data_IF_899142344467
#
_entry.id   IF_899142344467
#
_cell.length_a   1.000
_cell.length_b   1.000
_cell.length_c   1.000
_cell.angle_alpha   90.00
_cell.angle_beta   90.00
_cell.angle_gamma   90.00
#
_symmetry.space_group_name_H-M   'P 1'
#
loop_
_entity.id
_entity.type
_entity.pdbx_description
1 polymer ?
#
# COMPACT_ATOMS: atom_id res chain seq x y z
N UNK A 1 -33.32 -5.24 -14.48
CA UNK A 1 -32.20 -6.18 -13.83
C UNK A 1 -31.15 -4.78 -13.37
N UNK A 2 -31.25 -4.54 -12.37
CA UNK A 2 -30.62 -3.30 -11.70
C UNK A 2 -29.11 -3.67 -11.41
N UNK A 3 -28.07 -3.30 -11.53
CA UNK A 3 -26.31 -3.62 -11.85
C UNK A 3 -25.89 -2.72 -10.56
N UNK A 4 -25.07 -3.10 -9.50
CA UNK A 4 -24.04 -1.92 -9.09
C UNK A 4 -22.85 -2.45 -9.09
N UNK A 5 -21.71 -1.44 -8.90
CA UNK A 5 -20.80 -1.07 -8.70
C UNK A 5 -20.55 -0.62 -7.22
N UNK A 6 -19.74 -1.54 -6.68
CA UNK A 6 -19.21 -1.49 -5.29
C UNK A 6 -17.97 -1.66 -5.25
N UNK A 7 -17.44 0.13 -5.06
CA UNK A 7 -16.45 0.00 -4.79
C UNK A 7 -15.25 0.05 -3.63
N UNK A 8 -14.44 -0.55 -3.46
CA UNK A 8 -14.01 -1.02 -1.72
C UNK A 8 -12.71 -0.52 -1.62
N UNK A 9 -12.46 0.68 -0.87
CA UNK A 9 -11.23 1.68 -0.38
C UNK A 9 -11.09 0.58 0.75
N UNK A 10 -9.26 0.56 1.34
CA UNK A 10 -8.56 0.17 1.86
C UNK A 10 -9.57 0.64 3.82
N UNK A 11 -9.83 2.12 3.72
CA UNK A 11 -9.70 2.54 4.54
C UNK A 11 -8.54 3.24 5.63
N UNK A 12 -9.07 4.33 6.33
CA UNK A 12 -7.88 4.26 7.29
C UNK A 12 -8.38 5.11 8.45
N UNK A 13 -7.72 5.01 9.45
CA UNK A 13 -7.84 5.69 10.89
C UNK A 13 -7.93 7.41 10.88
N UNK A 14 -7.19 7.92 9.72
CA UNK A 14 -7.31 9.44 9.44
C UNK A 14 -8.70 9.18 8.86
N UNK A 15 -9.81 10.00 9.12
CA UNK A 15 -10.84 10.31 8.43
C UNK A 15 -10.10 11.32 6.62
N UNK A 16 -9.43 11.97 6.89
CA UNK A 16 -9.30 12.69 5.67
C UNK A 16 -8.68 11.80 4.87
N UNK A 17 -8.15 10.36 4.92
CA UNK A 17 -7.81 9.63 3.63
C UNK A 17 -9.14 8.76 3.37
N UNK A 18 -10.21 8.76 4.09
CA UNK A 18 -11.29 7.46 3.78
C UNK A 18 -12.51 9.30 3.00
N UNK A 19 -12.23 10.19 3.45
CA UNK A 19 -13.27 11.20 2.59
C UNK A 19 -11.79 11.40 1.18
N UNK A 20 -11.31 11.47 1.27
CA UNK A 20 -10.53 11.35 -0.51
C UNK A 20 -10.91 9.85 -1.21
N UNK A 21 -11.04 8.96 -0.70
CA UNK A 21 -11.38 7.43 -1.45
C UNK A 21 -13.23 8.12 -1.98
N UNK A 22 -13.86 8.80 -0.80
CA UNK A 22 -15.40 9.19 -1.60
C UNK A 22 -15.36 9.76 -2.45
N UNK A 23 -14.36 10.96 -2.21
CA UNK A 23 -14.39 12.24 -3.24
C UNK A 23 -13.93 11.42 -4.38
N UNK A 24 -12.75 10.24 -4.56
CA UNK A 24 -12.47 9.72 -5.67
C UNK A 24 -13.53 9.51 -6.57
N UNK A 25 -14.32 8.42 -5.85
CA UNK A 25 -15.21 7.43 -6.15
C UNK A 25 -16.81 8.48 -6.55
N UNK A 26 -16.51 9.36 -6.06
CA UNK A 26 -17.94 10.75 -6.42
C UNK A 26 -17.44 11.03 -7.85
N UNK A 27 -16.01 11.43 -8.16
CA UNK A 27 -15.22 11.68 -9.38
C UNK A 27 -16.09 10.39 -10.72
N UNK A 28 -15.35 9.35 -10.09
CA UNK A 28 -15.04 8.24 -10.65
C UNK A 28 -16.97 8.12 -11.22
N UNK A 29 -17.91 8.61 -10.36
CA UNK A 29 -19.59 7.95 -10.61
C UNK A 29 -20.18 8.95 -12.00
N UNK A 30 -19.08 10.22 -11.86
CA UNK A 30 -19.39 11.31 -13.07
C UNK A 30 -18.96 10.46 -14.32
N UNK A 31 -18.00 9.73 -14.53
CA UNK A 31 -17.18 8.65 -15.82
C UNK A 31 -18.37 7.73 -15.99
N UNK A 32 -18.96 7.00 -15.10
CA UNK A 32 -19.77 6.13 -15.17
C UNK A 32 -21.36 5.90 -15.75
N UNK A 33 -21.64 5.18 -16.62
CA UNK A 33 -23.06 4.61 -16.79
C UNK A 33 -24.43 5.16 -15.58
N UNK A 34 -24.76 6.45 -16.01
CA UNK A 34 -25.92 6.56 -14.84
C UNK A 34 -27.27 5.74 -14.46
N UNK A 35 -26.86 4.34 -15.10
CA UNK A 35 -28.25 3.41 -14.97
C UNK A 35 -27.32 2.36 -13.99
N UNK A 36 -26.13 2.43 -13.79
CA UNK A 36 -25.55 1.92 -12.51
C UNK A 36 -25.60 2.39 -11.46
N UNK A 37 -26.20 1.68 -10.09
CA UNK A 37 -25.99 1.62 -8.94
C UNK A 37 -24.60 2.05 -8.20
N UNK A 38 -23.74 3.03 -8.19
CA UNK A 38 -22.37 3.28 -7.46
C UNK A 38 -22.34 3.52 -6.26
N UNK A 39 -21.22 2.50 -5.17
CA UNK A 39 -21.37 2.79 -3.73
C UNK A 39 -20.02 2.75 -3.25
N UNK A 40 -19.69 3.21 -2.44
CA UNK A 40 -18.53 3.13 -1.49
C UNK A 40 -18.50 2.58 -0.47
N UNK A 41 -17.49 1.71 -0.38
CA UNK A 41 -17.22 1.00 1.23
C UNK A 41 -16.19 0.75 1.27
N UNK A 42 -15.53 0.22 2.43
CA UNK A 42 -14.20 0.18 3.16
C UNK A 42 -14.43 -1.21 3.76
N UNK A 43 -13.11 -1.78 3.61
CA UNK A 43 -12.32 -3.21 4.56
C UNK A 43 -12.36 -2.96 6.17
N UNK A 44 -11.71 -1.79 6.11
CA UNK A 44 -11.24 -1.60 7.81
C UNK A 44 -11.23 -0.09 8.57
N UNK A 45 -11.31 0.04 9.35
CA UNK A 45 -11.44 1.47 9.78
C UNK A 45 -12.58 2.93 9.60
N UNK A 46 -13.22 2.47 8.70
CA UNK A 46 -14.20 3.22 7.86
C UNK A 46 -15.48 2.56 7.67
N UNK A 47 -16.65 3.20 7.46
CA UNK A 47 -17.91 2.75 7.27
C UNK A 47 -18.29 3.67 5.66
N UNK A 48 -19.45 2.84 5.28
CA UNK A 48 -20.22 1.90 5.31
C UNK A 48 -18.73 0.74 5.46
N UNK A 49 -18.84 -0.68 5.78
CA UNK A 49 -18.25 -2.02 5.70
C UNK A 49 -18.76 -2.13 4.20
N UNK A 50 -17.99 -3.92 3.93
CA UNK A 50 -18.39 -4.01 2.37
C UNK A 50 -19.54 -4.65 2.85
N UNK A 51 -19.80 -5.69 3.79
CA UNK A 51 -21.54 -6.42 3.87
C UNK A 51 -22.21 -5.31 4.25
N UNK A 52 -22.24 -3.62 4.97
CA UNK A 52 -23.13 -3.10 4.85
C UNK A 52 -22.92 -2.30 3.67
N UNK A 53 -22.09 -2.08 2.59
CA UNK A 53 -22.42 -1.45 0.73
C UNK A 53 -23.17 -2.48 -0.01
N UNK A 54 -23.01 -3.85 0.73
CA UNK A 54 -23.38 -4.87 -0.14
C UNK A 54 -25.23 -5.09 -0.21
N UNK A 55 -25.42 -4.80 1.37
CA UNK A 55 -26.85 -4.99 1.79
C UNK A 55 -27.42 -3.67 1.45
N UNK A 56 -26.73 -2.41 1.69
CA UNK A 56 -27.37 -1.45 0.86
C UNK A 56 -27.91 -1.32 -0.49
N UNK A 57 -27.09 -1.96 -1.94
CA UNK A 57 -27.34 -2.50 -2.83
C UNK A 57 -28.50 -3.43 -3.00
N UNK A 58 -28.08 -4.69 -2.51
CA UNK A 58 -29.69 -5.19 -2.43
C UNK A 58 -30.73 -4.27 -2.22
N UNK A 59 -30.76 -3.78 -1.05
CA UNK A 59 -31.74 -2.55 -0.97
C UNK A 59 -32.86 -2.11 -1.83
N UNK A 60 -31.61 -1.56 -2.62
CA UNK A 60 -31.57 -0.46 -4.16
C UNK A 60 -32.52 -1.46 -5.24
N UNK A 61 -32.49 -2.76 -4.64
CA UNK A 61 -33.11 -3.55 -5.92
C UNK A 61 -31.83 -4.49 -6.89
N UNK A 62 -30.60 -4.01 -6.54
CA UNK A 62 -29.20 -4.83 -7.07
C UNK A 62 -29.23 -6.12 -7.45
N UNK A 63 -29.48 -6.84 -8.71
CA UNK A 63 -29.46 -8.28 -9.03
C UNK A 63 -27.90 -8.56 -9.39
N UNK A 64 -27.06 -8.20 -9.77
CA UNK A 64 -25.94 -8.24 -10.23
C UNK A 64 -25.14 -6.93 -9.48
N UNK A 65 -23.64 -7.22 -8.56
CA UNK A 65 -22.70 -6.54 -7.83
C UNK A 65 -21.23 -7.07 -8.03
N UNK A 66 -21.09 -5.85 -8.92
CA UNK A 66 -19.39 -5.95 -9.28
C UNK A 66 -18.35 -4.96 -8.24
N UNK A 67 -17.76 -5.80 -7.21
CA UNK A 67 -16.77 -5.21 -6.16
C UNK A 67 -15.89 -5.05 -6.63
N UNK A 68 -15.09 -4.01 -7.05
CA UNK A 68 -14.22 -3.52 -7.47
C UNK A 68 -13.11 -2.89 -6.20
N UNK A 69 -11.69 -3.28 -6.10
CA UNK A 69 -10.70 -3.07 -4.96
C UNK A 69 -10.56 -1.60 -5.51
N UNK A 70 -10.64 -0.33 -4.73
CA UNK A 70 -9.51 0.37 -4.72
C UNK A 70 -8.33 -0.11 -3.81
N UNK A 71 -7.07 -0.85 -4.47
CA UNK A 71 -6.16 -1.41 -3.87
C UNK A 71 -4.91 -1.35 -5.13
N UNK A 72 -3.66 -0.73 -4.71
CA UNK A 72 -2.64 -1.21 -5.45
C UNK A 72 -2.22 -2.21 -6.29
N UNK A 73 -2.26 -3.56 -4.89
CA UNK A 73 -1.81 -4.68 -4.89
C UNK A 73 -1.86 -5.91 -4.69
N UNK A 74 -2.50 -6.88 -5.35
CA UNK A 74 -2.46 -8.38 -4.87
C UNK A 74 -1.79 -8.55 -3.90
N UNK A 75 -2.17 -8.72 -2.76
CA UNK A 75 -1.73 -9.15 -1.16
C UNK A 75 -2.93 -9.46 -0.62
N UNK A 76 -2.92 -9.97 0.99
CA UNK A 76 -3.84 -10.42 1.83
C UNK A 76 -5.07 -10.23 1.71
N UNK A 77 -5.29 -8.61 1.81
CA UNK A 77 -6.53 -7.88 1.86
C UNK A 77 -7.48 -8.57 0.60
N UNK A 78 -6.93 -8.17 -0.51
CA UNK A 78 -7.69 -8.02 -1.71
C UNK A 78 -7.73 -10.03 -2.69
N UNK A 79 -6.79 -10.91 -1.79
CA UNK A 79 -6.48 -12.22 -2.12
C UNK A 79 -7.97 -12.71 -1.36
N UNK A 80 -7.82 -12.39 0.10
CA UNK A 80 -8.60 -13.21 1.54
C UNK A 80 -9.67 -12.33 1.77
N UNK A 81 -9.31 -11.23 2.40
CA UNK A 81 -10.70 -11.00 3.02
C UNK A 81 -11.59 -9.99 2.32
N UNK A 82 -11.55 -9.38 1.47
CA UNK A 82 -12.59 -8.75 0.32
C UNK A 82 -13.61 -10.25 -0.25
N UNK A 83 -12.54 -11.20 -0.77
CA UNK A 83 -13.22 -12.29 -1.82
C UNK A 83 -14.25 -13.27 -0.52
N UNK A 84 -13.57 -13.15 0.78
CA UNK A 84 -14.17 -14.30 1.96
C UNK A 84 -15.47 -12.96 2.62
N UNK A 85 -15.80 -12.16 2.60
CA UNK A 85 -17.00 -10.95 2.64
C UNK A 85 -18.03 -11.39 1.11
N UNK A 86 -17.29 -11.60 0.36
CA UNK A 86 -18.01 -11.50 -1.08
C UNK A 86 -18.70 -12.95 -1.10
N UNK A 87 -17.85 -13.99 -0.88
CA UNK A 87 -18.55 -15.64 -0.26
C UNK A 87 -19.66 -15.47 0.74
N UNK A 88 -19.75 -14.95 2.05
CA UNK A 88 -20.51 -14.73 2.79
C UNK A 88 -21.83 -14.11 2.23
N UNK A 89 -21.78 -12.57 1.40
CA UNK A 89 -22.94 -12.15 0.62
C UNK A 89 -23.64 -13.14 0.04
N UNK A 90 -22.40 -13.93 -0.89
CA UNK A 90 -23.26 -14.72 -1.95
C UNK A 90 -24.16 -16.09 -1.17
N UNK A 91 -23.88 -16.37 -0.05
CA UNK A 91 -24.86 -17.22 1.22
C UNK A 91 -25.82 -16.70 1.53
N UNK A 92 -25.91 -15.26 2.30
CA UNK A 92 -27.00 -14.26 2.56
C UNK A 92 -28.03 -14.16 1.27
N UNK A 93 -27.44 -13.98 0.03
CA UNK A 93 -28.45 -13.39 -1.40
C UNK A 93 -28.32 -13.86 -2.52
N UNK A 94 -28.33 -15.85 -2.23
CA UNK A 94 -28.44 -16.61 -3.20
C UNK A 94 -29.09 -16.09 -4.51
N UNK A 95 -30.20 -15.14 -5.04
CA UNK A 95 -30.63 -15.04 -6.17
C UNK A 95 -29.57 -13.66 -6.60
N UNK A 96 -28.60 -12.66 -5.96
CA UNK A 96 -27.55 -11.97 -6.43
C UNK A 96 -26.49 -12.22 -6.86
N UNK A 97 -26.51 -12.12 -8.04
CA UNK A 97 -24.52 -12.36 -8.53
C UNK A 97 -23.82 -11.29 -8.59
N UNK A 98 -22.88 -12.15 -8.00
CA UNK A 98 -21.18 -11.27 -7.09
C UNK A 98 -20.23 -11.39 -8.64
N UNK A 99 -19.38 -10.49 -8.92
CA UNK A 99 -18.05 -10.27 -9.47
C UNK A 99 -17.24 -9.36 -8.57
N UNK A 100 -16.43 -10.09 -8.54
CA UNK A 100 -15.02 -9.42 -8.02
C UNK A 100 -13.92 -9.02 -9.24
N UNK A 101 -13.75 -7.72 -9.36
CA UNK A 101 -12.75 -6.64 -9.98
C UNK A 101 -11.29 -7.00 -9.52
N UNK A 102 -10.11 -6.89 -10.42
CA UNK A 102 -8.65 -7.26 -9.86
C UNK A 102 -8.63 -5.51 -9.48
N UNK A 103 -7.52 -5.69 -8.59
CA UNK A 103 -6.84 -4.69 -8.07
C UNK A 103 -6.20 -4.02 -9.33
N UNK A 104 -5.34 -2.28 -8.99
CA UNK A 104 -4.70 -2.09 -10.10
C UNK A 104 -3.85 -2.61 -10.41
N UNK A 105 -2.61 -3.37 -9.88
CA UNK A 105 -1.60 -3.82 -10.35
C UNK A 105 -0.03 -3.06 -10.44
N UNK A 106 0.00 -4.09 -11.67
CA UNK A 106 1.58 -3.66 -12.24
C UNK A 106 0.34 -2.34 -13.80
N UNK A 107 0.74 -1.41 -13.75
CA UNK A 107 0.02 -0.75 -15.01
C UNK A 107 1.13 0.37 -15.72
N UNK A 108 1.03 0.65 -17.00
CA UNK A 108 1.79 1.93 -17.48
C UNK A 108 1.22 3.42 -17.10
N UNK A 109 0.30 3.15 -17.12
CA UNK A 109 -0.77 4.60 -16.48
C UNK A 109 -0.11 5.10 -14.65
N UNK A 110 -0.19 3.55 -14.17
CA UNK A 110 0.71 4.25 -12.63
C UNK A 110 2.19 4.41 -12.70
N UNK A 111 3.00 3.68 -13.47
CA UNK A 111 4.07 4.51 -14.06
C UNK A 111 4.35 6.05 -14.53
N UNK A 112 3.39 6.28 -15.16
CA UNK A 112 2.83 7.70 -15.67
C UNK A 112 2.90 8.54 -14.55
N UNK A 113 1.94 8.60 -13.69
CA UNK A 113 1.56 9.20 -12.47
C UNK A 113 3.06 9.23 -11.82
N UNK A 114 3.84 8.26 -11.23
CA UNK A 114 5.04 8.26 -10.96
C UNK A 114 5.78 9.53 -11.08
N UNK A 115 6.21 9.17 -13.20
CA UNK A 115 6.75 10.16 -13.50
C UNK A 115 6.21 11.59 -13.06
N UNK A 116 4.28 12.02 -13.83
CA UNK A 116 4.43 13.03 -13.34
C UNK A 116 4.31 13.85 -11.90
N UNK A 117 4.33 12.84 -10.97
CA UNK A 117 4.74 13.33 -9.27
C UNK A 117 6.36 13.64 -9.19
N UNK A 118 7.29 13.17 -9.93
CA UNK A 118 8.38 13.60 -9.69
C UNK A 118 8.65 15.26 -10.43
N UNK A 119 7.41 14.87 -11.75
CA UNK A 119 7.40 16.63 -12.58
C UNK A 119 7.30 17.78 -11.66
N UNK A 120 6.11 17.26 -11.05
CA UNK A 120 5.26 18.21 -10.20
C UNK A 120 6.81 19.01 -8.84
N UNK A 121 7.52 18.21 -8.64
CA UNK A 121 8.36 18.67 -7.87
C UNK A 121 9.36 19.31 -8.77
N UNK A 122 9.33 19.54 -9.90
CA UNK A 122 10.82 20.25 -10.28
C UNK A 122 11.68 18.84 -11.37
N UNK A 123 11.27 18.04 -10.76
CA UNK A 123 12.17 16.72 -11.39
C UNK A 123 12.22 16.87 -12.88
N UNK A 124 13.43 17.19 -13.91
CA UNK A 124 13.02 16.66 -15.13
C UNK A 124 13.44 15.35 -15.49
N UNK A 125 12.20 14.32 -15.58
CA UNK A 125 12.47 13.05 -16.10
C UNK A 125 13.09 12.55 -17.09
N UNK A 126 13.27 13.68 -18.16
CA UNK A 126 13.63 13.59 -19.46
C UNK A 126 15.18 13.80 -19.09
N UNK A 127 16.10 14.64 -18.27
CA UNK A 127 17.02 14.77 -18.22
C UNK A 127 18.10 13.62 -17.71
N UNK A 128 19.16 13.76 -17.42
CA UNK A 128 20.20 12.95 -16.81
C UNK A 128 20.88 13.65 -15.86
N UNK A 129 20.83 12.70 -14.70
CA UNK A 129 20.70 13.16 -13.09
C UNK A 129 22.22 12.31 -12.51
N UNK A 130 23.32 12.57 -12.16
CA UNK A 130 24.51 11.81 -11.97
C UNK A 130 24.47 11.67 -10.52
N UNK A 131 23.74 12.39 -9.77
CA UNK A 131 24.06 12.50 -8.36
C UNK A 131 22.65 12.14 -7.49
N UNK A 132 21.18 12.10 -8.41
CA UNK A 132 20.31 12.05 -7.74
C UNK A 132 19.99 10.32 -7.77
N UNK A 133 19.06 9.93 -6.04
CA UNK A 133 18.18 8.71 -6.15
C UNK A 133 17.33 9.10 -6.47
N UNK A 134 16.18 8.08 -6.88
CA UNK A 134 14.50 7.92 -6.42
C UNK A 134 14.25 6.97 -5.25
N UNK A 135 13.92 7.17 -4.34
CA UNK A 135 13.77 5.90 -3.39
C UNK A 135 11.99 5.85 -3.24
N UNK A 136 11.29 5.13 -3.92
CA UNK A 136 9.97 4.19 -4.19
C UNK A 136 9.60 4.01 -2.96
N UNK A 137 8.53 4.27 -2.51
CA UNK A 137 8.36 3.83 -0.86
C UNK A 137 6.82 3.03 -0.93
N UNK A 138 6.53 2.26 -0.27
CA UNK A 138 5.40 1.45 -0.22
C UNK A 138 5.04 1.56 1.14
N UNK A 139 4.03 0.45 2.01
CA UNK A 139 3.36 -0.09 3.15
C UNK A 139 4.54 -1.02 3.39
N UNK A 140 4.51 -2.16 2.67
CA UNK A 140 5.12 -3.20 3.07
C UNK A 140 4.23 -4.22 3.55
N UNK A 141 4.24 -4.95 3.52
CA UNK A 141 3.42 -6.79 4.01
C UNK A 141 4.61 -7.72 3.82
N UNK A 142 3.40 -8.96 4.56
CA UNK A 142 4.03 -10.29 4.24
C UNK A 142 3.13 -11.21 2.85
N UNK A 143 2.77 -10.23 2.34
CA UNK A 143 2.82 -11.17 0.70
C UNK A 143 4.07 -11.19 0.09
N UNK A 144 4.73 -12.26 0.01
CA UNK A 144 6.44 -12.31 -1.15
C UNK A 144 6.07 -11.87 -2.38
N UNK A 145 4.65 -12.19 -2.98
CA UNK A 145 4.09 -12.06 -4.67
C UNK A 145 3.96 -10.45 -4.91
N UNK A 146 3.04 -9.48 -3.61
CA UNK A 146 3.35 -8.23 -3.32
C UNK A 146 3.96 -7.29 -3.60
N UNK A 147 4.72 -7.65 -2.59
CA UNK A 147 6.12 -7.20 -2.57
C UNK A 147 7.33 -7.17 -4.36
N UNK A 148 7.32 -8.57 -4.53
CA UNK A 148 7.78 -8.60 -5.66
C UNK A 148 7.30 -7.97 -6.69
N UNK A 149 6.23 -7.76 -6.98
CA UNK A 149 5.76 -6.76 -7.95
C UNK A 149 5.93 -5.03 -7.83
N UNK A 150 6.12 -5.08 -6.60
CA UNK A 150 6.69 -3.56 -6.24
C UNK A 150 8.20 -3.25 -6.37
N UNK A 151 9.18 -4.26 -6.19
CA UNK A 151 10.26 -3.99 -6.95
C UNK A 151 10.05 -3.90 -8.21
N UNK A 152 9.37 -5.09 -8.97
CA UNK A 152 9.23 -5.37 -10.61
C UNK A 152 8.59 -3.87 -10.97
N UNK A 153 7.65 -2.81 -10.29
CA UNK A 153 7.21 -1.56 -10.64
C UNK A 153 8.63 -0.15 -10.19
N UNK A 154 9.56 -0.49 -9.20
CA UNK A 154 10.40 0.19 -9.29
C UNK A 154 11.72 0.06 -10.26
N UNK A 155 11.54 -1.43 -10.61
CA UNK A 155 12.70 -1.75 -11.91
C UNK A 155 12.16 -0.87 -13.06
N UNK A 156 11.13 -1.13 -13.32
CA UNK A 156 10.22 -0.47 -14.72
C UNK A 156 10.29 1.18 -14.92
N UNK A 157 10.39 1.64 -13.54
CA UNK A 157 10.02 3.11 -13.25
C UNK A 157 11.81 3.18 -13.69
N UNK A 158 12.76 2.63 -13.49
CA UNK A 158 13.90 3.40 -13.46
C UNK A 158 14.37 3.37 -14.81
N UNK A 159 13.93 1.91 -15.77
CA UNK A 159 14.17 1.65 -16.96
C UNK A 159 13.60 3.08 -18.20
N UNK A 160 12.54 4.29 -17.04
CA UNK A 160 12.01 5.16 -17.85
C UNK A 160 12.69 6.65 -17.04
N UNK A 161 13.88 6.59 -16.12
CA UNK A 161 14.75 7.30 -15.86
C UNK A 161 16.09 7.34 -15.87
N UNK A 162 17.02 8.50 -16.43
CA UNK A 162 18.28 8.55 -16.15
C UNK A 162 18.60 9.18 -15.06
N UNK A 163 18.52 8.27 -14.10
CA UNK A 163 19.28 8.38 -12.98
C UNK A 163 20.16 7.42 -12.43
N UNK A 164 21.57 7.31 -11.23
CA UNK A 164 22.19 6.13 -11.47
C UNK A 164 21.77 5.68 -10.08
N UNK A 165 20.57 5.61 -9.75
CA UNK A 165 19.94 4.68 -8.58
C UNK A 165 18.02 5.25 -8.11
N UNK A 166 17.85 3.97 -8.19
CA UNK A 166 16.37 3.67 -8.23
C UNK A 166 15.95 2.57 -6.93
N UNK A 167 15.98 2.97 -5.87
CA UNK A 167 15.51 1.91 -4.45
C UNK A 167 14.40 2.22 -4.13
N UNK A 168 14.51 0.54 -3.47
CA UNK A 168 12.78 0.27 -3.02
C UNK A 168 12.80 0.41 -1.64
N UNK A 169 12.18 1.00 -0.57
CA UNK A 169 12.20 0.75 0.60
C UNK A 169 10.40 0.66 1.35
N UNK A 170 10.35 0.68 2.85
CA UNK A 170 8.87 0.18 2.90
C UNK A 170 8.49 0.87 4.44
N UNK A 171 7.49 1.22 4.30
CA UNK A 171 7.17 1.88 5.57
C UNK A 171 6.91 0.80 7.09
N UNK A 172 6.97 -0.41 6.95
CA UNK A 172 6.90 -1.38 7.88
C UNK A 172 6.90 -2.89 7.10
N UNK A 173 6.53 -3.85 8.20
CA UNK A 173 6.30 -4.94 7.87
C UNK A 173 7.62 -6.02 6.96
N UNK A 174 7.93 -4.90 6.02
CA UNK A 174 8.98 -5.68 4.99
C UNK A 174 10.31 -4.75 5.28
N UNK A 175 11.55 -5.23 4.86
CA UNK A 175 13.01 -4.80 5.03
C UNK A 175 12.96 -4.87 3.37
N UNK A 176 13.70 -3.64 2.58
CA UNK A 176 14.41 -2.61 3.43
C UNK A 176 13.64 -1.42 4.15
N UNK A 177 13.16 -1.25 5.28
CA UNK A 177 12.88 -0.05 5.84
C UNK A 177 13.42 1.54 5.04
N UNK A 178 12.55 2.57 5.30
CA UNK A 178 12.83 3.91 4.85
C UNK A 178 14.23 4.49 5.32
N UNK A 179 14.47 4.43 6.58
CA UNK A 179 15.96 4.70 7.38
C UNK A 179 17.14 3.55 6.43
N UNK A 180 16.70 2.44 6.20
CA UNK A 180 18.42 1.66 5.34
C UNK A 180 17.78 2.36 3.78
N UNK A 181 16.39 2.28 3.63
CA UNK A 181 16.68 2.67 1.64
C UNK A 181 17.37 4.23 1.54
N UNK A 182 17.42 5.05 2.49
CA UNK A 182 18.19 6.62 2.32
C UNK A 182 19.55 6.29 2.42
N UNK A 183 19.73 5.21 3.23
CA UNK A 183 21.57 4.64 4.08
C UNK A 183 22.00 4.02 2.80
N UNK A 184 20.94 3.00 2.00
CA UNK A 184 21.33 2.70 0.99
C UNK A 184 21.65 3.78 -0.68
N UNK A 185 20.71 4.73 -0.75
CA UNK A 185 21.16 5.78 -1.73
C UNK A 185 22.19 6.55 -1.19
N UNK A 186 22.34 7.12 0.03
CA UNK A 186 23.62 7.82 0.36
C UNK A 186 24.96 7.09 0.53
N UNK A 187 25.06 5.74 0.24
CA UNK A 187 26.11 4.76 0.25
C UNK A 187 26.06 4.58 -0.96
N UNK A 188 25.59 4.91 -2.48
CA UNK A 188 25.87 4.90 -3.14
C UNK A 188 26.23 5.47 -3.90
N UNK A 189 26.02 7.07 -3.01
CA UNK A 189 26.78 8.13 -3.55
C UNK A 189 25.71 9.47 -4.08
N UNK A 190 24.59 9.29 -3.76
CA UNK A 190 23.42 10.03 -3.71
C UNK A 190 23.68 11.19 -3.24
N UNK A 191 23.55 12.62 -3.48
CA UNK A 191 23.76 14.30 -3.06
C UNK A 191 22.09 14.84 -3.07
N UNK A 192 21.60 13.98 -3.65
CA UNK A 192 20.11 14.43 -3.83
C UNK A 192 18.91 13.10 -3.44
N UNK A 193 18.02 13.27 -2.93
CA UNK A 193 17.20 11.44 -2.62
C UNK A 193 16.04 12.53 -2.50
N UNK A 194 14.98 11.43 -3.68
CA UNK A 194 13.24 11.89 -4.05
C UNK A 194 12.50 10.72 -3.36
N UNK A 195 11.91 11.05 -2.23
CA UNK A 195 11.26 10.30 -1.96
C UNK A 195 10.21 9.96 -2.43
N UNK A 196 9.95 8.76 -3.72
CA UNK A 196 8.49 8.62 -3.98
C UNK A 196 7.53 7.29 -2.95
N UNK A 197 6.31 8.63 -2.77
CA UNK A 197 5.17 7.65 -2.26
C UNK A 197 4.40 7.03 -3.01
N UNK A 198 4.64 5.50 -2.71
CA UNK A 198 3.70 4.53 -3.70
C UNK A 198 2.14 4.36 -3.10
N UNK A 199 1.29 5.28 -2.97
CA UNK A 199 0.11 5.19 -1.67
C UNK A 199 -0.86 6.03 -3.09
N UNK A 200 -2.50 5.60 -2.57
CA UNK A 200 -3.53 5.85 -3.76
C UNK A 200 -3.82 7.08 -2.66
N UNK A 201 -4.13 7.19 -1.27
CA UNK A 201 -4.45 8.54 -0.75
C UNK A 201 -3.73 8.99 0.58
N UNK A 202 -4.09 9.88 1.46
CA UNK A 202 -4.17 10.26 2.29
C UNK A 202 -3.69 9.38 3.66
N UNK A 203 -2.67 9.56 4.32
CA UNK A 203 -3.06 8.69 6.00
C UNK A 203 -1.90 8.87 6.46
N UNK A 204 -1.90 8.04 8.01
CA UNK A 204 -0.75 8.10 8.73
C UNK A 204 1.14 7.59 8.35
N UNK A 205 0.80 6.80 6.84
CA UNK A 205 2.12 6.41 6.64
C UNK A 205 2.63 7.87 5.80
N UNK A 206 1.93 8.47 4.83
CA UNK A 206 2.24 9.76 4.40
C UNK A 206 2.88 11.21 5.45
N UNK A 207 1.90 11.26 6.51
CA UNK A 207 2.42 11.96 7.70
C UNK A 207 3.92 11.31 8.29
N UNK A 208 4.01 10.11 8.24
CA UNK A 208 5.21 9.62 9.01
C UNK A 208 6.24 9.92 7.92
N UNK A 209 6.06 9.77 6.71
CA UNK A 209 6.97 10.02 5.22
C UNK A 209 7.55 11.50 5.36
N UNK A 210 6.49 12.70 5.64
CA UNK A 210 6.87 14.06 6.05
C UNK A 210 7.99 13.96 7.72
N UNK A 211 7.80 13.38 8.39
CA UNK A 211 8.80 13.73 9.76
C UNK A 211 10.08 12.46 9.10
N UNK A 212 9.93 11.77 8.35
CA UNK A 212 11.31 11.50 7.92
C UNK A 212 12.18 12.38 7.23
N UNK A 213 11.24 12.98 6.02
CA UNK A 213 12.14 13.55 5.01
C UNK A 213 12.63 14.84 5.75
N UNK A 214 12.06 15.71 6.94
CA UNK A 214 12.64 16.20 8.05
C UNK A 214 13.90 15.87 8.81
N UNK A 215 13.29 14.76 9.27
CA UNK A 215 14.82 14.31 10.18
C UNK A 215 15.40 13.88 9.51
N UNK A 216 15.52 13.25 8.37
CA UNK A 216 16.92 13.02 7.57
C UNK A 216 17.81 14.26 6.81
N UNK A 217 17.11 15.08 6.69
CA UNK A 217 17.43 16.24 5.86
C UNK A 217 18.33 17.55 7.31
N UNK A 218 17.42 16.94 8.50
CA UNK A 218 18.88 17.41 9.76
C UNK A 218 19.83 16.28 10.06
N UNK A 219 19.88 15.40 9.91
CA UNK A 219 20.81 14.24 9.84
C UNK A 219 22.00 13.96 8.74
N UNK A 220 21.56 14.65 7.63
CA UNK A 220 22.52 14.17 6.79
C UNK A 220 22.35 15.97 5.65
N UNK A 221 23.00 16.75 6.29
CA UNK A 221 22.89 18.07 6.09
C UNK A 221 23.81 17.96 4.27
N UNK A 222 24.67 17.51 4.11
CA UNK A 222 25.11 17.44 2.81
C UNK A 222 24.19 16.61 2.03
N UNK A 223 23.20 15.74 2.02
CA UNK A 223 22.49 15.39 1.24
C UNK A 223 20.98 15.97 0.96
N UNK A 224 20.30 16.42 0.03
CA UNK A 224 19.40 17.09 -0.37
C UNK A 224 18.58 15.97 -0.36
N UNK A 225 17.02 15.99 0.73
CA UNK A 225 16.27 15.09 0.76
C UNK A 225 14.52 15.55 0.49
N UNK A 226 13.83 15.34 -0.81
CA UNK A 226 12.27 15.63 -1.00
C UNK A 226 11.56 14.71 -1.23
N UNK A 227 10.54 15.03 -0.70
CA UNK A 227 8.98 14.06 -0.84
C UNK A 227 8.42 14.68 -1.88
N UNK A 228 7.88 13.66 -2.71
CA UNK A 228 6.63 13.89 -4.33
C UNK A 228 5.50 13.78 -3.59
N UNK A 229 4.41 14.14 -4.44
CA UNK A 229 2.96 14.00 -3.83
C UNK A 229 2.96 12.29 -3.94
N UNK A 230 1.65 11.90 -3.40
CA UNK A 230 1.10 10.13 -3.58
C UNK A 230 0.40 10.75 -5.11
N UNK A 231 -0.51 9.41 -5.31
CA UNK A 231 -1.48 9.29 -6.31
C UNK A 231 -2.34 10.22 -6.13
N UNK A 232 -2.98 10.31 -4.64
CA UNK A 232 -4.33 10.93 -5.17
C UNK A 232 -5.78 10.95 -6.14
N UNK A 233 -6.17 12.24 -6.00
CA UNK A 233 -7.29 12.17 -7.22
C UNK A 233 -6.90 12.35 -9.13
N UNK A 234 -5.55 11.78 -9.45
CA UNK A 234 -5.04 11.44 -10.35
C UNK A 234 -6.32 10.85 -11.59
N UNK A 235 -5.73 11.77 -12.62
CA UNK A 235 -6.91 11.25 -13.90
C UNK A 235 -6.63 9.73 -14.34
N UNK A 236 -5.19 9.64 -14.50
CA UNK A 236 -4.79 8.01 -15.22
C UNK A 236 -5.33 7.14 -13.99
N UNK A 237 -4.99 7.46 -12.51
CA UNK A 237 -5.38 6.30 -11.81
C UNK A 237 -7.36 6.33 -12.00
N UNK A 238 -8.20 7.15 -12.22
CA UNK A 238 -9.34 7.08 -12.63
C UNK A 238 -9.71 5.70 -13.48
N UNK A 239 -8.87 6.16 -15.02
CA UNK A 239 -8.68 5.81 -15.91
C UNK A 239 -8.29 4.00 -15.69
N UNK A 240 -7.32 3.77 -14.94
CA UNK A 240 -7.26 2.21 -14.47
C UNK A 240 -8.22 1.55 -13.75
N UNK A 241 -8.98 2.64 -12.76
CA UNK A 241 -10.02 2.27 -12.00
C UNK A 241 -11.20 1.64 -13.13
N UNK A 242 -11.68 2.41 -13.81
CA UNK A 242 -12.48 2.38 -14.77
C UNK A 242 -11.93 1.12 -15.98
N UNK A 243 -11.23 1.22 -15.95
CA UNK A 243 -10.68 -0.82 -16.92
C UNK A 243 -11.11 -1.62 -16.32
N UNK A 244 -10.50 -1.62 -14.75
CA UNK A 244 -10.78 -2.61 -13.79
C UNK A 244 -12.32 -3.05 -13.90
N UNK A 245 -13.12 -1.88 -13.32
CA UNK A 245 -14.72 -1.78 -13.62
C UNK A 245 -15.15 -2.42 -15.14
N UNK A 246 -14.72 -1.82 -16.50
CA UNK A 246 -15.38 -2.71 -17.02
C UNK A 246 -14.74 -4.02 -17.59
N UNK A 247 -13.38 -4.22 -17.41
CA UNK A 247 -13.26 -5.62 -17.62
C UNK A 247 -13.94 -6.66 -16.36
N UNK A 248 -14.52 -6.27 -15.41
CA UNK A 248 -14.96 -7.12 -14.11
C UNK A 248 -17.21 -7.06 -15.26
N UNK A 249 -17.62 -6.06 -15.65
CA UNK A 249 -18.26 -5.71 -16.19
C UNK A 249 -18.48 -6.66 -17.47
N UNK A 250 -17.67 -7.03 -18.06
CA UNK A 250 -17.44 -7.81 -19.76
C UNK A 250 -16.87 -9.30 -19.34
N UNK A 251 -17.04 -9.23 -17.90
CA UNK A 251 -16.52 -10.83 -17.85
C UNK A 251 -14.60 -11.44 -18.05
N UNK A 252 -14.11 -10.14 -18.08
CA UNK A 252 -12.60 -10.38 -17.81
C UNK A 252 -11.81 -9.90 -17.00
N UNK A 253 -12.61 -10.25 -15.81
CA UNK A 253 -11.53 -10.40 -14.62
C UNK A 253 -11.18 -11.54 -14.40
N UNK A 254 -9.79 -11.35 -13.79
CA UNK A 254 -9.17 -12.29 -13.01
C UNK A 254 -9.57 -12.25 -11.74
N UNK A 255 -9.94 -11.44 -11.04
CA UNK A 255 -10.66 -11.90 -9.21
C UNK A 255 -11.35 -12.62 -8.98
N UNK A 256 -12.20 -13.34 -10.26
CA UNK A 256 -13.09 -14.64 -9.94
C UNK A 256 -12.73 -15.80 -9.71
N UNK A 257 -11.30 -16.03 -9.70
CA UNK A 257 -10.23 -16.90 -9.20
C UNK A 257 -10.45 -17.06 -7.96
N UNK A 258 -9.84 -15.22 -7.54
CA UNK A 258 -10.20 -15.10 -5.81
C UNK A 258 -11.42 -15.97 -5.27
N UNK A 259 -12.39 -15.71 -5.92
CA UNK A 259 -13.90 -16.09 -5.00
C UNK A 259 -13.61 -17.64 -4.97
N UNK A 260 -13.03 -18.08 -6.13
CA UNK A 260 -13.39 -19.64 -6.21
C UNK A 260 -12.49 -20.37 -5.11
N UNK A 261 -11.10 -19.60 -4.85
CA UNK A 261 -10.02 -20.16 -4.41
C UNK A 261 -10.71 -20.16 -2.80
N UNK A 262 -11.17 -18.98 -2.21
CA UNK A 262 -12.05 -18.84 -1.02
C UNK A 262 -13.12 -19.74 -0.53
N UNK A 263 -14.10 -20.12 -1.79
CA UNK A 263 -15.33 -21.31 -2.17
C UNK A 263 -14.48 -22.86 -1.67
N UNK A 264 -13.31 -22.86 -2.56
CA UNK A 264 -12.66 -24.23 -1.98
C UNK A 264 -12.64 -23.97 -0.50
N UNK A 265 -11.50 -23.03 -0.23
CA UNK A 265 -10.52 -23.26 1.08
C UNK A 265 -11.79 -23.54 2.28
N UNK A 266 -13.11 -22.89 2.52
CA UNK A 266 -14.20 -22.93 3.09
C UNK A 266 -14.74 -24.36 2.88
N UNK A 267 -14.96 -25.14 1.94
CA UNK A 267 -15.25 -26.68 2.14
C UNK A 267 -14.44 -27.43 2.44
N UNK A 268 -13.30 -27.12 2.33
CA UNK A 268 -11.86 -27.97 2.69
C UNK A 268 -12.01 -27.20 4.45
N UNK A 269 -13.14 -26.68 4.83
CA UNK A 269 -12.20 -26.50 6.49
C UNK A 269 -11.53 -25.52 7.01
N UNK A 270 -10.98 -25.61 5.95
CA UNK A 270 -9.42 -24.57 6.28
C UNK A 270 -9.38 -22.47 6.36
N UNK A 271 -10.95 -22.60 6.37
CA UNK A 271 -10.96 -21.04 6.63
C UNK A 271 -12.00 -21.02 7.44
N UNK A 272 -12.42 -20.67 8.64
CA UNK A 272 -13.52 -20.69 9.64
C UNK A 272 -14.05 -19.14 9.35
N UNK A 273 -15.58 -19.37 9.88
CA UNK A 273 -16.10 -17.67 10.10
C UNK A 273 -15.54 -17.51 11.12
N UNK A 274 -14.51 -16.40 10.82
CA UNK A 274 -13.82 -15.60 12.13
C UNK A 274 -14.75 -14.08 11.95
N UNK A 275 -15.34 -13.58 12.76
CA UNK A 275 -15.73 -12.18 13.27
C UNK A 275 -14.54 -11.53 13.58
N UNK A 276 -13.88 -10.60 12.58
CA UNK A 276 -12.72 -10.39 12.97
C UNK A 276 -12.90 -9.06 14.32
N UNK A 277 -12.57 -9.87 14.97
CA UNK A 277 -12.35 -9.07 16.34
C UNK A 277 -10.75 -8.54 16.41
N UNK A 278 -10.34 -7.75 15.63
CA UNK A 278 -9.29 -7.25 15.21
C UNK A 278 -8.73 -6.45 16.66
N UNK A 279 -8.26 -7.55 17.19
CA UNK A 279 -7.46 -7.18 18.47
C UNK A 279 -5.45 -7.08 17.60
N UNK A 280 -5.38 -6.63 17.01
CA UNK A 280 -3.94 -6.18 16.72
C UNK A 280 -3.49 -5.37 17.43
N UNK A 281 -2.24 -6.53 18.17
CA UNK A 281 -1.17 -6.32 19.07
C UNK A 281 -0.37 -5.57 18.18
N UNK A 282 -0.32 -4.21 17.87
CA UNK A 282 0.71 -3.69 17.65
C UNK A 282 1.96 -3.86 18.73
N UNK A 283 2.87 -4.58 18.92
CA UNK A 283 4.24 -4.10 19.38
C UNK A 283 5.01 -3.47 18.89
N UNK A 284 4.66 -2.19 19.47
CA UNK A 284 5.44 -0.45 19.42
C UNK A 284 7.02 -1.12 20.11
N UNK A 285 8.09 -1.60 19.58
CA UNK A 285 9.42 -1.63 20.12
C UNK A 285 9.68 -0.01 19.84
N UNK A 286 9.49 0.76 20.78
CA UNK A 286 10.18 1.68 20.44
C UNK A 286 11.68 1.71 21.36
N UNK A 287 12.70 1.08 20.31
CA UNK A 287 14.02 1.37 20.76
C UNK A 287 14.31 3.05 21.20
N UNK A 288 14.04 3.19 22.70
CA UNK A 288 15.36 3.87 23.07
C UNK A 288 16.59 3.50 23.29
N UNK A 289 17.47 4.16 22.44
CA UNK A 289 18.92 4.07 22.62
C UNK A 289 19.48 4.84 23.81
N UNK A 290 19.25 3.98 24.72
CA UNK A 290 20.09 4.46 25.97
C UNK A 290 21.55 3.90 25.56
N UNK A 291 22.24 4.67 25.32
CA UNK A 291 23.98 5.16 25.55
C UNK A 291 24.29 4.92 27.05
N UNK A 292 25.06 3.41 27.57
CA UNK A 292 25.42 4.05 28.78
C UNK A 292 26.73 4.02 28.26
N UNK A 293 27.10 5.06 29.14
CA UNK A 293 28.79 5.38 29.07
C UNK A 293 29.66 4.68 30.22
N UNK A 294 30.14 3.52 29.91
CA UNK A 294 30.91 2.86 31.23
C UNK A 294 32.09 3.40 31.51
N UNK A 295 32.63 4.50 32.42
CA UNK A 295 33.58 4.68 32.75
C UNK A 295 34.45 3.36 33.62
N UNK A 296 35.32 3.24 32.89
CA UNK A 296 36.22 2.56 33.44
C UNK A 296 37.21 2.84 34.24
N UNK A 297 37.00 2.93 35.66
CA UNK A 297 38.19 3.48 36.61
C UNK A 297 39.28 2.00 36.90
N UNK A 298 40.05 2.13 36.53
CA UNK A 298 41.41 1.50 36.81
C UNK A 298 41.24 1.54 38.56
N UNK A 299 41.21 0.30 38.87
CA UNK A 299 41.86 0.35 40.46
C UNK A 299 43.29 -0.80 40.28
N UNK A 300 44.56 -0.85 40.34
CA UNK A 300 45.68 -1.30 40.85
C UNK A 300 45.74 -1.93 42.41
N UNK A 301 45.31 -3.12 42.45
CA UNK A 301 45.99 -4.19 43.59
C UNK A 301 46.89 -5.21 43.30
N UNK A 302 48.17 -4.74 43.84
CA UNK A 302 49.65 -5.55 43.74
C UNK A 302 49.03 -6.71 45.26
N UNK A 303 49.73 -7.86 44.89
CA UNK A 303 51.04 -8.55 45.65
C UNK A 303 50.01 -10.22 45.71
N UNK A 304 50.84 -11.19 45.10
CA UNK A 304 52.26 -11.57 45.97
C UNK A 304 52.21 -13.09 45.33
N UNK A 305 53.27 -13.72 44.88
CA UNK A 305 54.25 -14.97 44.89
C UNK A 305 53.01 -15.58 45.95
N UNK A 306 53.22 -17.11 45.18
CA UNK A 306 54.15 -18.37 45.63
C UNK A 306 54.20 -19.90 44.41
N UNK A 307 55.68 -19.65 44.78
CA UNK A 307 55.80 -21.11 43.77
C UNK A 307 55.22 -22.50 44.42
N UNK A 308 55.07 -23.60 43.45
CA UNK A 308 56.21 -24.87 43.90
C UNK A 308 55.91 -25.44 42.67
N UNK A 309 57.10 -26.22 42.18
CA UNK A 309 57.10 -27.57 41.03
C UNK A 309 57.57 -28.71 42.25
N UNK A 310 57.21 -29.79 41.80
CA UNK A 310 58.18 -30.44 40.33
C UNK A 310 57.28 -30.44 38.88
#
# INVERSE_FOLDING_TARGET
MTKAILFVGHGSKLEAGNNEVREFVEQLSSLIDANLLVETCFLEFAEPTISQGIDYCVEKGATEIYVIPIILLHAGHSKIHIPAEIVEAQNKYPHVKFTYGEVVGIHEEILQILLERLQEIGFDTQAKHEDTAILLIARGGSDEYANGDFYKITRLLWEKLDVPIVESAFMGVTEPLVDEGIERCIKLGAKKIIMLPYFLFTGILIERMKKYCERFNEQYPNVKIEIAHYFGNHPLLKSVIIERMDQALNGHSKGVKDLENIQRLKQLGLISHHHHDHEHHHHHHDHEHHHHHHDHNHHHHHDEKTEVKP
#
